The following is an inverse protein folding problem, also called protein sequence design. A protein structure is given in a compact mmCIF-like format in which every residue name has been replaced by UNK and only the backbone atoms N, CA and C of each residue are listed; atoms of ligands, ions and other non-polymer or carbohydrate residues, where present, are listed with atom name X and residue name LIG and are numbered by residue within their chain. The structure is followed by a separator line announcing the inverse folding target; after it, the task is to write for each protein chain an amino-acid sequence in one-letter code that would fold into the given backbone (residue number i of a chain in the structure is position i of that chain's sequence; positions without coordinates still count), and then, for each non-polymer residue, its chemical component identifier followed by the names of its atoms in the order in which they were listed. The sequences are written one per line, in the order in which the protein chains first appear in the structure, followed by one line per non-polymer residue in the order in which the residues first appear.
data_IF_976942245778
#
_entry.id   IF_976942245778
#
_cell.length_a   1.000
_cell.length_b   1.000
_cell.length_c   1.000
_cell.angle_alpha   90.00
_cell.angle_beta   90.00
_cell.angle_gamma   90.00
#
_symmetry.space_group_name_H-M   'P 1'
#
loop_
_entity.id
_entity.type
_entity.pdbx_description
1 polymer ?
#
# COMPACT_ATOMS: atom_id res chain seq x y z
N UNK A 1 -4.15 13.23 -26.49
CA UNK A 1 -3.62 12.15 -25.55
C UNK A 1 -2.01 11.87 -26.20
N UNK A 2 -1.48 12.42 -27.29
CA UNK A 2 -0.28 12.30 -27.96
C UNK A 2 1.04 12.66 -27.30
N UNK A 3 0.56 13.60 -26.65
CA UNK A 3 1.63 15.08 -26.61
C UNK A 3 2.48 14.12 -25.30
N UNK A 4 1.62 13.54 -24.42
CA UNK A 4 1.83 13.31 -22.84
C UNK A 4 3.18 12.01 -23.22
N UNK A 5 2.86 10.70 -24.20
CA UNK A 5 3.88 10.06 -24.35
C UNK A 5 4.83 9.91 -24.80
N UNK A 6 4.95 10.90 -25.78
CA UNK A 6 6.42 11.50 -26.74
C UNK A 6 7.33 11.95 -25.40
N UNK A 7 7.02 12.84 -24.29
CA UNK A 7 7.82 13.63 -23.32
C UNK A 7 8.44 12.77 -22.86
N UNK A 8 7.25 11.51 -22.12
CA UNK A 8 8.58 10.76 -21.10
C UNK A 8 9.43 10.00 -21.84
N UNK A 9 9.34 9.44 -22.94
CA UNK A 9 10.22 8.71 -23.89
C UNK A 9 11.71 9.30 -23.72
N UNK A 10 11.01 10.89 -24.05
CA UNK A 10 12.37 11.92 -24.44
C UNK A 10 13.18 12.14 -23.26
N UNK A 11 12.16 12.32 -22.20
CA UNK A 11 12.95 11.88 -20.60
C UNK A 11 14.01 11.28 -20.49
N UNK A 12 13.46 9.69 -20.71
CA UNK A 12 14.09 8.69 -20.77
C UNK A 12 15.49 8.19 -21.07
N UNK A 13 15.18 8.66 -22.45
CA UNK A 13 16.49 8.71 -23.39
C UNK A 13 17.34 9.85 -22.77
N UNK A 14 17.06 10.85 -22.73
CA UNK A 14 18.17 11.99 -21.42
C UNK A 14 18.74 11.78 -20.67
N UNK A 15 17.96 10.82 -19.88
CA UNK A 15 18.60 10.43 -18.08
C UNK A 15 19.72 9.59 -18.56
N UNK A 16 19.41 8.19 -19.79
CA UNK A 16 20.50 7.38 -20.27
C UNK A 16 21.49 8.46 -21.00
N UNK A 17 21.18 9.27 -21.67
CA UNK A 17 22.35 10.10 -22.43
C UNK A 17 23.75 10.66 -21.54
N UNK A 18 22.70 11.31 -20.27
CA UNK A 18 23.51 12.15 -19.05
C UNK A 18 23.92 10.90 -17.52
N UNK A 19 23.82 9.69 -18.06
CA UNK A 19 24.39 8.62 -16.99
C UNK A 19 23.43 8.57 -15.79
N UNK A 20 22.47 9.08 -16.09
CA UNK A 20 21.57 9.61 -14.35
C UNK A 20 20.37 8.23 -14.14
N UNK A 21 21.41 7.48 -13.83
CA UNK A 21 20.43 6.13 -14.25
C UNK A 21 19.40 5.70 -12.73
N UNK A 22 19.72 6.40 -12.03
CA UNK A 22 18.48 6.80 -10.29
C UNK A 22 17.31 7.49 -11.16
N UNK A 23 17.35 8.49 -11.65
CA UNK A 23 16.18 9.35 -12.07
C UNK A 23 15.57 8.46 -13.60
N UNK A 24 16.49 7.49 -14.23
CA UNK A 24 15.93 6.85 -15.20
C UNK A 24 14.69 5.63 -14.39
N UNK A 25 15.53 5.06 -13.51
CA UNK A 25 14.71 4.28 -12.89
C UNK A 25 13.53 4.80 -11.86
N UNK A 26 13.54 5.70 -10.93
CA UNK A 26 12.23 6.64 -10.63
C UNK A 26 11.65 6.76 -11.89
N UNK A 27 11.86 7.20 -12.63
CA UNK A 27 10.66 7.95 -14.27
C UNK A 27 9.89 6.54 -14.28
N UNK A 28 10.97 5.38 -14.74
CA UNK A 28 10.00 3.88 -14.84
C UNK A 28 9.30 3.23 -13.70
N UNK A 29 9.71 3.16 -12.35
CA UNK A 29 8.84 2.93 -11.51
C UNK A 29 7.51 3.48 -10.90
N UNK A 30 7.49 5.32 -11.65
CA UNK A 30 6.45 6.09 -11.31
C UNK A 30 5.92 5.70 -12.88
N UNK A 31 5.93 5.39 -14.07
CA UNK A 31 5.24 5.06 -15.35
C UNK A 31 4.67 3.84 -15.03
N UNK A 32 4.82 2.88 -14.50
CA UNK A 32 4.93 1.05 -14.39
C UNK A 32 3.75 1.41 -13.33
N UNK A 33 4.08 2.16 -12.33
CA UNK A 33 2.87 2.72 -11.13
C UNK A 33 1.54 3.10 -11.50
N UNK A 34 1.72 3.96 -12.63
CA UNK A 34 0.40 5.25 -12.83
C UNK A 34 0.22 4.23 -14.01
N UNK A 35 0.21 2.83 -14.69
CA UNK A 35 -0.16 2.34 -15.70
C UNK A 35 -0.94 0.97 -14.86
N UNK A 36 -0.98 0.75 -13.76
CA UNK A 36 -1.69 -0.32 -12.89
C UNK A 36 -2.00 -1.99 -13.21
N UNK A 37 -0.64 -1.93 -14.77
CA UNK A 37 -0.45 -3.14 -15.25
C UNK A 37 1.23 -3.70 -15.08
N UNK A 38 1.14 -4.53 -13.85
CA UNK A 38 1.56 -5.81 -13.41
C UNK A 38 3.56 -5.21 -13.18
N UNK A 39 3.34 -4.39 -11.99
CA UNK A 39 4.92 -4.64 -11.30
C UNK A 39 5.49 -6.01 -11.25
N UNK A 40 6.30 -6.53 -12.20
CA UNK A 40 6.74 -7.49 -11.70
C UNK A 40 7.93 -7.91 -10.28
N UNK A 41 7.52 -9.09 -9.96
CA UNK A 41 7.96 -9.78 -8.01
C UNK A 41 9.67 -9.21 -8.99
N UNK A 42 10.61 -8.58 -9.70
CA UNK A 42 11.67 -8.63 -9.80
C UNK A 42 12.24 -6.63 -9.15
N UNK A 43 10.88 -5.89 -10.49
CA UNK A 43 11.89 -5.02 -9.70
C UNK A 43 11.19 -4.42 -8.20
N UNK A 44 10.62 -4.91 -7.65
CA UNK A 44 10.25 -5.15 -5.79
C UNK A 44 11.12 -5.33 -4.69
N UNK A 45 12.06 -6.22 -5.97
CA UNK A 45 13.19 -6.40 -5.25
C UNK A 45 14.02 -5.98 -5.14
N UNK A 46 14.04 -5.07 -6.02
CA UNK A 46 15.43 -3.95 -6.47
C UNK A 46 15.42 -2.50 -5.55
N UNK A 47 14.10 -2.26 -5.20
CA UNK A 47 13.98 -1.15 -3.70
C UNK A 47 14.71 -1.76 -2.69
N UNK A 48 15.67 -0.73 -1.96
CA UNK A 48 16.72 -1.47 -0.83
C UNK A 48 15.65 -1.19 0.21
N UNK A 49 14.44 -2.06 0.47
CA UNK A 49 13.90 -1.38 1.80
C UNK A 49 13.92 -2.93 2.78
N UNK A 50 15.11 -2.56 3.28
CA UNK A 50 14.97 -3.55 4.66
C UNK A 50 13.96 -3.69 5.11
N UNK A 51 13.65 -4.89 5.36
CA UNK A 51 12.31 -5.79 5.97
C UNK A 51 12.59 -5.16 7.82
N UNK A 52 13.90 -4.58 8.85
CA UNK A 52 14.34 -3.82 9.61
C UNK A 52 13.95 -2.35 9.85
N UNK A 53 14.05 -1.73 8.66
CA UNK A 53 14.44 -0.05 8.62
C UNK A 53 12.92 0.76 8.45
N UNK A 54 12.09 0.69 7.85
CA UNK A 54 10.58 1.51 8.19
C UNK A 54 9.28 0.57 8.32
N UNK A 55 9.67 0.29 9.47
CA UNK A 55 7.81 -0.51 10.05
C UNK A 55 6.87 1.02 9.69
N UNK A 56 5.46 0.97 9.21
CA UNK A 56 4.62 1.82 9.36
C UNK A 56 4.74 2.50 10.70
N UNK A 57 4.52 1.34 11.72
CA UNK A 57 4.06 2.14 12.66
C UNK A 57 5.55 2.07 13.52
N UNK A 58 5.49 3.08 15.04
CA UNK A 58 6.40 3.23 15.76
C UNK A 58 6.04 1.65 16.79
N UNK A 59 5.01 1.33 16.87
CA UNK A 59 4.44 0.25 17.13
C UNK A 59 3.72 -0.99 17.41
N UNK A 60 3.72 -1.80 17.11
CA UNK A 60 2.85 -2.52 16.69
C UNK A 60 1.35 -3.38 17.75
N UNK A 61 1.74 -3.05 18.95
CA UNK A 61 1.13 -3.28 19.97
C UNK A 61 0.50 -2.42 19.87
N UNK A 62 -1.14 -2.64 19.70
CA UNK A 62 -1.96 -1.82 20.46
C UNK A 62 -2.29 -1.82 21.75
N UNK A 63 -2.46 -0.01 22.63
CA UNK A 63 -2.78 -0.40 23.83
C UNK A 63 -4.50 -0.58 23.80
N UNK A 64 -4.76 -1.09 25.18
CA UNK A 64 -6.45 -1.00 25.46
C UNK A 64 -7.27 0.46 25.16
N UNK A 65 -6.98 1.48 25.28
CA UNK A 65 -7.21 2.73 24.52
C UNK A 65 -7.25 2.88 23.16
N UNK A 66 -6.49 2.41 22.55
CA UNK A 66 -6.32 2.43 20.84
C UNK A 66 -7.70 0.91 20.36
N UNK A 67 -7.37 0.21 21.15
CA UNK A 67 -8.27 -1.29 20.86
C UNK A 67 -9.61 -0.64 21.15
N UNK A 68 -10.33 0.13 21.81
CA UNK A 68 -11.68 0.91 22.40
C UNK A 68 -11.82 1.93 21.12
N UNK A 69 -11.10 2.58 21.29
CA UNK A 69 -11.05 3.63 20.22
C UNK A 69 -11.13 3.47 19.01
N UNK A 70 -10.49 2.35 18.06
CA UNK A 70 -10.23 1.87 16.71
C UNK A 70 -11.27 0.90 16.56
N UNK A 71 -11.84 0.24 18.08
CA UNK A 71 -13.31 -0.67 17.93
C UNK A 71 -12.48 -2.39 17.06
N UNK A 72 -11.21 -2.47 17.58
CA UNK A 72 -10.14 -4.17 16.90
C UNK A 72 -10.85 -4.91 18.21
N UNK A 73 -12.12 -5.24 17.86
CA UNK A 73 -12.81 -6.23 18.74
C UNK A 73 -12.65 -8.09 18.31
N UNK A 74 -12.31 -7.94 17.25
CA UNK A 74 -12.18 -9.51 16.55
C UNK A 74 -10.50 -9.71 15.75
N UNK A 75 -10.13 -10.64 15.88
CA UNK A 75 -8.81 -11.25 15.09
C UNK A 75 -9.64 -11.01 13.62
N UNK A 76 -8.50 -10.83 12.71
CA UNK A 76 -9.17 -10.37 11.33
C UNK A 76 -8.29 -9.56 10.81
N UNK A 77 -8.36 -8.97 9.21
CA UNK A 77 -8.07 -8.14 8.42
C UNK A 77 -8.94 -6.45 8.54
N UNK A 78 -8.10 -5.59 9.14
CA UNK A 78 -8.36 -4.06 9.30
C UNK A 78 -7.80 -3.20 8.44
N UNK A 79 -8.51 -2.34 7.54
CA UNK A 79 -7.76 -1.23 7.16
C UNK A 79 -7.45 -0.30 8.10
N UNK A 80 -6.29 0.41 7.97
CA UNK A 80 -5.95 1.11 8.96
C UNK A 80 -5.26 2.60 8.36
N UNK A 81 -5.51 3.67 8.77
CA UNK A 81 -4.84 5.10 8.45
C UNK A 81 -3.41 5.32 9.62
N UNK A 82 -2.75 5.37 8.69
CA UNK A 82 -1.48 6.01 9.45
C UNK A 82 -0.91 7.26 9.29
N UNK A 83 -0.72 7.86 10.51
CA UNK A 83 0.04 9.82 10.47
C UNK A 83 0.71 9.69 11.17
N UNK A 84 2.16 10.23 10.95
CA UNK A 84 3.32 10.19 11.98
C UNK A 84 3.68 9.09 12.99
N UNK A 85 3.37 7.44 11.86
CA UNK A 85 3.87 6.58 12.23
C UNK A 85 2.92 5.65 13.13
N UNK A 86 1.41 6.34 13.64
CA UNK A 86 0.81 6.06 14.69
C UNK A 86 -0.77 5.78 13.57
N UNK A 87 -1.67 4.68 14.41
CA UNK A 87 -2.59 4.66 13.93
C UNK A 87 -4.06 5.89 14.19
N UNK A 88 -4.60 6.47 13.41
CA UNK A 88 -5.28 7.58 13.21
C UNK A 88 -6.66 7.32 12.88
N UNK A 89 -6.93 6.00 12.10
CA UNK A 89 -8.56 5.76 12.48
C UNK A 89 -7.95 4.41 11.90
N UNK A 90 -9.28 3.15 12.08
CA UNK A 90 -9.83 2.08 11.38
C UNK A 90 -10.50 1.46 10.94
N UNK A 91 -11.09 0.82 10.49
CA UNK A 91 -12.11 -0.36 10.43
C UNK A 91 -12.35 -1.73 9.77
N UNK A 92 -12.99 -2.59 10.00
CA UNK A 92 -12.67 -3.94 9.73
C UNK A 92 -12.77 -4.47 8.53
N UNK A 93 -12.45 -4.88 7.64
CA UNK A 93 -12.35 -5.31 6.47
C UNK A 93 -13.32 -6.47 6.29
N UNK A 94 -14.38 -6.42 6.01
CA UNK A 94 -15.47 -7.48 6.01
C UNK A 94 -15.28 -8.63 5.29
N UNK A 95 -14.72 -8.98 3.95
CA UNK A 95 -14.77 -9.29 3.06
C UNK A 95 -13.81 -11.08 3.32
N UNK A 96 -14.03 -12.02 2.90
CA UNK A 96 -13.37 -13.27 3.09
C UNK A 96 -12.81 -14.31 1.88
N UNK A 97 -12.31 -14.20 1.68
CA UNK A 97 -11.59 -14.77 0.17
C UNK A 97 -12.19 -16.09 -0.20
N UNK A 98 -13.46 -16.30 0.27
CA UNK A 98 -14.39 -17.35 -0.28
C UNK A 98 -15.91 -16.70 -0.55
N UNK A 99 -15.67 -14.75 -0.77
CA UNK A 99 -16.92 -14.49 -1.20
C UNK A 99 -16.73 -14.09 -2.70
N UNK A 100 -17.88 -14.94 -3.18
CA UNK A 100 -18.27 -14.06 -4.74
C UNK A 100 -17.46 -13.00 -5.19
N UNK A 101 -16.66 -12.62 -5.96
CA UNK A 101 -16.46 -10.91 -5.96
C UNK A 101 -15.34 -10.66 -5.08
N UNK A 102 -14.81 -11.50 -4.11
CA UNK A 102 -13.83 -11.03 -3.35
C UNK A 102 -12.86 -9.95 -3.74
N UNK A 103 -12.07 -10.27 -5.16
CA UNK A 103 -11.40 -9.37 -5.68
C UNK A 103 -11.77 -7.85 -6.39
N UNK A 104 -13.05 -7.90 -6.85
CA UNK A 104 -13.66 -7.20 -7.37
C UNK A 104 -14.06 -5.98 -5.69
N UNK A 105 -14.55 -6.32 -4.73
CA UNK A 105 -14.65 -6.20 -3.54
C UNK A 105 -13.26 -5.01 -2.79
N UNK A 106 -12.38 -5.99 -2.99
CA UNK A 106 -10.92 -5.36 -2.85
C UNK A 106 -10.80 -3.72 -3.51
N UNK A 107 -10.76 -4.24 -4.88
CA UNK A 107 -10.53 -3.33 -5.82
C UNK A 107 -11.51 -1.93 -6.01
N UNK A 108 -12.70 -2.38 -5.94
CA UNK A 108 -13.56 -1.12 -5.27
C UNK A 108 -13.44 -1.04 -4.22
N UNK A 109 -12.98 -1.16 -3.17
CA UNK A 109 -12.48 -0.53 -1.52
C UNK A 109 -11.27 0.45 -2.27
N UNK A 110 -10.14 -0.07 -2.82
CA UNK A 110 -8.74 0.31 -3.37
C UNK A 110 -8.82 1.74 -3.71
N UNK A 111 -10.33 1.29 -4.92
CA UNK A 111 -10.38 2.64 -5.50
C UNK A 111 -11.00 3.44 -5.22
N UNK A 112 -11.83 3.50 -4.14
CA UNK A 112 -12.75 4.09 -3.33
C UNK A 112 -12.08 5.18 -2.43
N UNK A 113 -11.19 4.32 -1.52
CA UNK A 113 -9.75 5.23 -0.85
C UNK A 113 -8.58 6.02 -1.45
N UNK A 114 -8.89 5.43 -3.02
CA UNK A 114 -7.33 6.18 -3.70
C UNK A 114 -8.27 7.80 -4.24
N UNK A 115 -8.95 8.01 -4.04
CA UNK A 115 -9.26 9.28 -4.35
C UNK A 115 -8.87 10.52 -3.64
N UNK A 116 -8.42 10.50 -2.55
CA UNK A 116 -7.30 11.56 -2.00
C UNK A 116 -5.88 11.18 -1.46
N UNK A 117 -5.59 10.84 -2.52
CA UNK A 117 -3.92 10.79 -2.48
C UNK A 117 -3.42 11.86 -2.78
N UNK A 118 -3.72 13.03 -1.89
CA UNK A 118 -3.39 14.21 -1.21
C UNK A 118 -2.24 13.96 -0.11
N UNK A 119 -2.20 15.18 0.90
CA UNK A 119 -0.98 15.08 2.01
C UNK A 119 -2.11 14.39 3.04
N UNK A 120 -2.75 13.62 3.29
CA UNK A 120 -3.45 12.62 3.65
C UNK A 120 -2.94 11.24 4.61
N UNK A 121 -3.44 10.97 5.76
CA UNK A 121 -2.42 9.98 6.27
C UNK A 121 -2.44 8.67 4.95
N UNK A 122 -1.62 7.44 5.44
CA UNK A 122 -1.45 6.66 4.47
C UNK A 122 -2.12 5.28 4.75
N UNK A 123 -2.78 4.43 3.76
CA UNK A 123 -3.28 3.71 4.20
C UNK A 123 -2.68 2.22 4.10
N UNK A 124 -3.19 1.54 5.07
CA UNK A 124 -2.22 0.06 5.30
C UNK A 124 -3.81 -1.12 5.71
N UNK A 125 -3.72 -2.40 4.81
CA UNK A 125 -4.14 -3.51 5.18
C UNK A 125 -3.50 -4.20 6.10
N UNK A 126 -3.81 -4.01 7.65
CA UNK A 126 -3.22 -4.77 8.52
C UNK A 126 -4.08 -5.69 9.22
N UNK A 127 -3.33 -7.00 9.44
CA UNK A 127 -3.64 -8.35 10.31
C UNK A 127 -3.81 -8.16 11.83
N UNK A 128 -5.05 -7.94 12.07
CA UNK A 128 -5.03 -7.63 14.08
C UNK A 128 -5.28 -9.18 14.62
N UNK A 129 -4.31 -9.47 15.73
CA UNK A 129 -4.58 -10.55 16.25
C UNK A 129 -4.36 -10.38 17.88
N UNK A 130 -5.08 -10.11 19.27
CA UNK A 130 -4.55 -10.32 20.01
C UNK A 130 -4.20 -8.81 20.84
N UNK A 131 -4.63 -7.69 20.28
CA UNK A 131 -3.92 -6.48 20.48
C UNK A 131 -2.55 -5.97 19.54
N UNK A 132 -2.25 -7.06 18.57
CA UNK A 132 -1.05 -6.54 17.88
C UNK A 132 -1.45 -6.66 16.12
N UNK A 133 -0.75 -5.93 15.24
CA UNK A 133 -0.79 -5.41 13.75
C UNK A 133 0.24 -6.26 13.15
N UNK A 134 -0.02 -7.03 12.14
CA UNK A 134 0.96 -7.49 11.85
C UNK A 134 0.49 -7.52 9.66
N UNK A 135 1.27 -7.99 9.09
CA UNK A 135 1.16 -7.51 7.94
C UNK A 135 0.90 -6.92 7.49
N UNK A 136 1.45 -5.43 7.71
CA UNK A 136 0.98 -4.26 6.91
C UNK A 136 1.30 -4.19 5.92
N UNK A 137 0.35 -4.45 4.73
CA UNK A 137 0.70 -3.69 3.52
C UNK A 137 -0.36 -2.48 2.94
N UNK A 138 0.68 -1.56 2.20
CA UNK A 138 0.15 -0.48 1.65
C UNK A 138 -1.91 -0.86 1.05
N UNK A 139 -2.31 -0.01 1.09
CA UNK A 139 -3.85 -0.53 0.86
C UNK A 139 -3.78 -0.80 -0.89
N UNK A 140 -2.98 -0.55 -2.05
CA UNK A 140 -3.32 -0.36 -3.07
C UNK A 140 -2.03 -1.68 -3.38
N UNK A 141 -1.34 -2.04 -2.46
CA UNK A 141 -1.08 -3.51 -2.58
C UNK A 141 -1.40 -4.59 -1.69
N UNK A 142 -2.66 -4.52 -1.13
CA UNK A 142 -3.15 -5.51 0.19
C UNK A 142 -3.76 -6.43 -1.04
N UNK A 143 -3.10 -7.53 -0.41
CA UNK A 143 -3.67 -8.89 -0.29
C UNK A 143 -3.79 -10.25 0.61
N UNK A 144 -5.15 -9.86 1.31
CA UNK A 144 -5.70 -10.43 2.52
C UNK A 144 -5.46 -11.93 2.58
N UNK A 145 -5.69 -12.58 1.32
CA UNK A 145 -5.36 -13.75 1.32
C UNK A 145 -4.22 -14.63 1.41
N UNK A 146 -3.49 -13.57 2.01
CA UNK A 146 -2.47 -14.55 2.95
C UNK A 146 -2.36 -15.27 4.10
N UNK A 147 -3.22 -14.58 5.10
CA UNK A 147 -4.09 -14.84 6.08
C UNK A 147 -5.79 -15.27 6.46
N UNK A 148 -6.05 -16.50 6.37
CA UNK A 148 -7.38 -16.64 6.68
C UNK A 148 -7.70 -15.77 8.18
N UNK A 149 -8.54 -15.10 7.90
CA UNK A 149 -9.32 -14.25 9.30
C UNK A 149 -10.24 -15.52 9.91
#
# INVERSE_FOLDING_TARGET
MKRFEDSFKESLLQALDEDRYDDLVFMLANRLRSRQKVISIHARASLPVGKDLCQPLITNHLSKTEIEAFDFRTTGWYIVAVEDCRVVAAEPFPYTVDDPGYRDHIEDYVNSSSGDIGDGPDVYGAFHQDGHLTDLQHLYEFRPECKRA
#
